data_IF_181691708376
#
_entry.id   IF_181691708376
#
_cell.length_a   1.000
_cell.length_b   1.000
_cell.length_c   1.000
_cell.angle_alpha   90.00
_cell.angle_beta   90.00
_cell.angle_gamma   90.00
#
_symmetry.space_group_name_H-M   'P 1'
#
loop_
_entity.id
_entity.type
_entity.pdbx_description
1 polymer ?
#
# COMPACT_ATOMS: atom_id res chain seq x y z
N UNK A 1 44.54 -53.11 -7.58
CA UNK A 1 43.70 -52.00 -8.35
C UNK A 1 42.08 -51.39 -8.39
N UNK A 2 41.41 -52.46 -7.14
CA UNK A 2 39.91 -51.66 -7.55
C UNK A 2 39.93 -50.79 -6.95
N UNK A 3 40.55 -50.42 -5.99
CA UNK A 3 40.38 -49.33 -4.92
C UNK A 3 40.36 -47.66 -5.56
N UNK A 4 41.34 -47.57 -6.49
CA UNK A 4 41.13 -46.48 -7.22
C UNK A 4 39.91 -46.55 -8.50
N UNK A 5 39.17 -47.06 -9.01
CA UNK A 5 38.07 -47.31 -9.48
C UNK A 5 37.04 -46.79 -8.72
N UNK A 6 37.34 -47.40 -7.65
CA UNK A 6 35.96 -46.74 -6.74
C UNK A 6 36.15 -45.31 -5.82
N UNK A 7 37.16 -44.77 -6.15
CA UNK A 7 37.34 -43.64 -5.99
C UNK A 7 37.39 -42.43 -6.77
N UNK A 8 37.39 -42.87 -8.34
CA UNK A 8 36.81 -42.33 -9.52
C UNK A 8 35.70 -42.08 -9.17
N UNK A 9 35.04 -42.98 -9.49
CA UNK A 9 33.38 -43.15 -9.66
C UNK A 9 32.22 -42.53 -8.39
N UNK A 10 33.41 -42.44 -7.15
CA UNK A 10 33.05 -41.57 -5.97
C UNK A 10 32.87 -39.75 -6.42
N UNK A 11 34.05 -39.80 -7.13
CA UNK A 11 34.35 -38.07 -7.05
C UNK A 11 33.52 -38.17 -8.43
N UNK A 12 32.82 -38.92 -9.76
CA UNK A 12 32.26 -38.30 -11.12
C UNK A 12 30.57 -37.66 -9.96
N UNK A 13 29.89 -38.19 -9.32
CA UNK A 13 28.85 -37.69 -8.56
C UNK A 13 28.77 -36.16 -8.56
N UNK A 14 29.71 -35.67 -7.71
CA UNK A 14 30.02 -34.25 -7.54
C UNK A 14 30.27 -33.45 -8.61
N UNK A 15 30.71 -33.97 -9.91
CA UNK A 15 31.47 -33.16 -10.80
C UNK A 15 30.20 -32.81 -11.72
N UNK A 16 28.95 -34.40 -11.42
CA UNK A 16 28.12 -34.20 -12.58
C UNK A 16 26.17 -33.64 -12.42
N UNK A 17 26.96 -33.01 -10.90
CA UNK A 17 25.70 -31.96 -10.77
C UNK A 17 25.49 -30.70 -11.63
N UNK A 18 24.95 -30.78 -12.53
CA UNK A 18 24.56 -29.80 -13.88
C UNK A 18 23.45 -28.16 -12.77
N UNK A 19 23.74 -27.18 -12.62
CA UNK A 19 22.88 -26.52 -11.73
C UNK A 19 21.61 -26.50 -12.59
N UNK A 20 20.24 -27.12 -12.15
CA UNK A 20 18.90 -26.77 -12.86
C UNK A 20 19.30 -25.71 -13.12
N UNK A 21 18.54 -24.94 -14.10
CA UNK A 21 18.54 -23.25 -14.61
C UNK A 21 17.30 -22.89 -13.81
N UNK A 22 17.60 -22.07 -13.45
CA UNK A 22 17.18 -21.15 -12.49
C UNK A 22 15.87 -20.69 -13.03
N UNK A 23 14.38 -21.34 -12.36
CA UNK A 23 13.16 -21.33 -12.72
C UNK A 23 12.80 -19.94 -12.54
N UNK A 24 12.35 -19.20 -13.40
CA UNK A 24 12.01 -17.39 -13.49
C UNK A 24 10.66 -17.86 -12.89
N UNK A 25 10.26 -17.00 -11.69
CA UNK A 25 9.15 -17.36 -11.61
C UNK A 25 8.62 -15.60 -12.01
N UNK A 26 7.40 -15.17 -11.74
CA UNK A 26 7.06 -13.91 -12.40
C UNK A 26 5.48 -13.68 -10.89
N UNK A 27 6.24 -12.79 -10.30
CA UNK A 27 5.93 -12.30 -9.05
C UNK A 27 5.02 -10.94 -9.61
N UNK A 28 3.70 -11.10 -9.49
CA UNK A 28 3.33 -9.22 -9.33
C UNK A 28 3.30 -8.83 -8.02
N UNK A 29 4.12 -7.82 -7.69
CA UNK A 29 4.36 -6.49 -6.32
C UNK A 29 3.55 -5.84 -6.78
N UNK A 30 2.79 -5.53 -5.61
CA UNK A 30 1.98 -4.55 -5.56
C UNK A 30 2.63 -3.23 -5.24
N UNK A 31 2.83 -2.34 -6.32
CA UNK A 31 3.51 -1.11 -6.19
C UNK A 31 2.76 0.15 -5.43
N UNK A 32 3.25 0.71 -4.49
CA UNK A 32 2.54 1.62 -3.76
C UNK A 32 1.95 2.71 -4.34
N UNK A 33 1.01 3.13 -4.84
CA UNK A 33 0.36 4.64 -5.43
C UNK A 33 -0.21 5.65 -4.47
N UNK A 34 -0.02 6.63 -4.76
CA UNK A 34 -0.85 7.71 -4.43
C UNK A 34 -2.13 7.63 -4.24
N UNK A 35 -3.05 8.00 -3.31
CA UNK A 35 -4.50 7.95 -2.89
C UNK A 35 -5.04 9.35 -3.95
N UNK A 36 -6.00 7.99 -4.26
CA UNK A 36 -6.98 9.31 -5.38
C UNK A 36 -8.15 10.00 -4.94
N UNK A 37 -8.24 9.60 -3.49
CA UNK A 37 -9.11 10.01 -2.75
C UNK A 37 -8.98 11.59 -2.44
N UNK A 38 -10.33 12.82 -2.77
CA UNK A 38 -9.98 14.05 -2.68
C UNK A 38 -10.57 13.75 -0.90
N UNK A 39 -9.26 14.98 -0.66
CA UNK A 39 -9.46 15.94 0.74
C UNK A 39 -10.83 16.43 0.80
N UNK A 40 -11.74 16.03 1.81
CA UNK A 40 -12.96 16.65 1.99
C UNK A 40 -13.06 17.94 2.52
N UNK A 41 -13.65 19.20 1.78
CA UNK A 41 -13.60 20.60 2.39
C UNK A 41 -13.26 20.59 4.08
N UNK A 42 -12.86 21.28 4.51
CA UNK A 42 -13.31 21.53 5.90
C UNK A 42 -14.40 22.77 5.96
N UNK A 43 -15.31 22.54 6.94
CA UNK A 43 -16.38 23.12 7.47
C UNK A 43 -16.30 24.28 7.79
N UNK A 44 -16.85 25.52 7.50
CA UNK A 44 -16.45 26.94 8.37
C UNK A 44 -16.83 26.13 10.23
N UNK A 45 -15.65 26.81 10.97
CA UNK A 45 -16.09 26.44 11.96
C UNK A 45 -16.83 27.94 12.45
N UNK A 46 -17.75 27.51 13.68
CA UNK A 46 -17.90 29.03 14.58
C UNK A 46 -16.70 29.20 15.15
N UNK A 47 -15.83 28.87 15.56
CA UNK A 47 -14.76 29.35 16.57
C UNK A 47 -14.13 30.22 15.44
N UNK A 48 -13.83 29.82 14.49
CA UNK A 48 -12.85 30.58 13.28
C UNK A 48 -13.43 32.25 13.01
N UNK A 49 -14.83 32.24 13.68
CA UNK A 49 -15.27 33.60 13.05
C UNK A 49 -15.23 35.01 14.35
N UNK A 50 -14.98 33.75 15.73
CA UNK A 50 -15.33 34.43 17.33
C UNK A 50 -14.55 35.92 17.21
N UNK A 51 -15.22 36.99 17.93
CA UNK A 51 -14.63 37.91 18.27
C UNK A 51 -13.35 37.70 19.73
N UNK A 52 -12.40 38.52 19.28
CA UNK A 52 -11.13 38.29 20.54
C UNK A 52 -11.94 38.65 22.16
N UNK A 53 -13.01 39.82 21.72
CA UNK A 53 -13.13 40.02 22.93
C UNK A 53 -15.02 39.30 23.23
N UNK A 54 -14.96 38.11 22.93
CA UNK A 54 -16.52 37.49 23.03
C UNK A 54 -16.51 36.75 24.32
N UNK A 55 -17.30 37.06 24.76
CA UNK A 55 -17.68 36.84 26.42
C UNK A 55 -17.76 35.20 26.67
N UNK A 56 -18.11 34.31 27.49
CA UNK A 56 -17.84 32.87 27.73
C UNK A 56 -18.81 31.98 27.48
N UNK A 57 -20.18 32.68 27.25
CA UNK A 57 -21.24 32.21 26.93
C UNK A 57 -21.32 31.76 25.30
N UNK A 58 -20.79 32.90 24.73
CA UNK A 58 -20.30 33.09 23.06
C UNK A 58 -19.55 32.20 22.91
N UNK A 59 -18.51 31.77 23.78
CA UNK A 59 -17.83 31.46 23.56
C UNK A 59 -17.65 29.65 23.40
N UNK A 60 -18.52 29.34 24.14
CA UNK A 60 -18.98 28.06 25.02
C UNK A 60 -19.74 27.71 24.14
N UNK A 61 -21.16 28.57 23.25
CA UNK A 61 -21.82 27.84 22.11
C UNK A 61 -20.94 27.82 20.85
N UNK A 62 -19.96 28.85 20.69
CA UNK A 62 -19.38 28.46 19.13
C UNK A 62 -18.62 27.22 19.27
N UNK A 63 -17.84 26.74 20.30
CA UNK A 63 -17.09 25.56 20.66
C UNK A 63 -18.25 24.13 20.62
N UNK A 64 -19.11 24.27 21.38
CA UNK A 64 -20.37 23.35 21.20
C UNK A 64 -20.42 23.06 19.67
N UNK A 65 -21.22 24.16 18.88
CA UNK A 65 -21.08 23.92 17.41
C UNK A 65 -20.26 23.59 16.53
N UNK A 66 -18.65 23.92 17.01
CA UNK A 66 -17.98 23.39 16.73
C UNK A 66 -17.63 21.82 16.27
N UNK A 67 -17.65 21.47 17.83
CA UNK A 67 -17.46 20.03 18.31
C UNK A 67 -18.28 19.28 17.57
N UNK A 68 -19.71 19.49 17.20
CA UNK A 68 -20.80 18.35 16.20
C UNK A 68 -19.96 18.82 14.77
N UNK A 69 -19.42 20.01 13.96
CA UNK A 69 -19.18 20.20 12.68
C UNK A 69 -17.64 19.48 12.53
N UNK A 70 -16.87 19.26 13.69
CA UNK A 70 -15.86 17.84 13.47
C UNK A 70 -16.01 16.52 13.55
N UNK A 71 -17.02 16.06 14.30
CA UNK A 71 -17.59 14.47 14.16
C UNK A 71 -17.95 14.77 12.97
N UNK A 72 -18.71 15.17 12.24
CA UNK A 72 -19.26 15.47 10.88
C UNK A 72 -17.64 14.89 10.02
N UNK A 73 -17.15 16.07 9.89
CA UNK A 73 -15.96 16.18 9.35
C UNK A 73 -14.86 14.68 9.70
N UNK A 74 -14.78 14.52 11.01
CA UNK A 74 -14.11 12.99 11.13
C UNK A 74 -14.51 12.25 10.94
N UNK A 75 -15.95 12.13 10.51
CA UNK A 75 -16.45 10.72 9.79
C UNK A 75 -16.50 10.68 8.13
N UNK A 76 -16.02 11.62 7.82
CA UNK A 76 -15.89 12.29 6.13
C UNK A 76 -14.18 11.54 5.80
N UNK A 77 -13.57 12.24 7.00
CA UNK A 77 -12.36 12.17 6.80
C UNK A 77 -11.81 10.12 6.95
N UNK A 78 -12.45 9.86 7.74
CA UNK A 78 -12.37 8.56 7.89
C UNK A 78 -13.13 7.31 6.95
N UNK A 79 -13.96 8.20 6.34
CA UNK A 79 -14.29 7.36 5.00
C UNK A 79 -13.63 7.07 3.80
N UNK A 80 -12.82 8.89 3.60
CA UNK A 80 -12.22 8.62 2.37
C UNK A 80 -10.45 7.80 3.10
N UNK A 81 -10.02 7.91 3.68
CA UNK A 81 -8.97 6.77 4.60
C UNK A 81 -9.05 5.70 4.81
N UNK A 82 -10.93 5.58 4.49
CA UNK A 82 -11.35 3.82 4.21
C UNK A 82 -10.78 3.71 3.00
N UNK A 83 -11.69 4.55 2.21
CA UNK A 83 -11.01 4.42 0.44
C UNK A 83 -9.98 4.01 0.13
N UNK A 84 -8.98 4.98 0.82
CA UNK A 84 -7.65 5.43 0.38
C UNK A 84 -6.41 3.64 0.69
N UNK A 85 -6.96 3.17 1.46
CA UNK A 85 -6.40 1.94 2.02
C UNK A 85 -6.88 0.18 1.83
N UNK A 86 -7.89 0.74 0.42
CA UNK A 86 -8.44 -0.21 -0.04
C UNK A 86 -7.61 -1.27 -0.98
N UNK A 87 -7.19 -2.27 -0.72
CA UNK A 87 -6.41 -3.28 -1.17
C UNK A 87 -6.49 -3.19 -3.18
N UNK A 88 -5.76 -2.74 -3.66
CA UNK A 88 -5.54 -2.88 -4.87
C UNK A 88 -5.75 -4.24 -5.94
N UNK A 89 -6.89 -4.68 -6.43
CA UNK A 89 -7.24 -5.69 -7.12
C UNK A 89 -6.21 -5.77 -8.18
N UNK A 90 -5.07 -7.36 -7.91
CA UNK A 90 -3.93 -7.31 -9.43
C UNK A 90 -4.97 -7.42 -10.77
N UNK A 91 -5.14 -6.04 -11.41
CA UNK A 91 -5.23 -6.56 -12.55
C UNK A 91 -4.00 -7.00 -13.41
N UNK A 92 -4.58 -7.76 -14.30
CA UNK A 92 -3.64 -8.55 -14.97
C UNK A 92 -2.80 -8.06 -16.35
N UNK A 93 -2.16 -6.94 -15.76
CA UNK A 93 -1.30 -6.22 -16.71
C UNK A 93 0.07 -7.26 -16.72
N UNK A 94 -0.07 -8.19 -17.39
CA UNK A 94 1.28 -8.97 -17.64
C UNK A 94 1.72 -9.61 -19.36
N UNK A 95 0.53 -9.58 -20.08
CA UNK A 95 0.23 -10.78 -21.15
C UNK A 95 0.37 -9.66 -22.29
N UNK A 96 0.79 -8.46 -22.81
CA UNK A 96 1.32 -8.16 -23.68
C UNK A 96 2.08 -7.46 -24.28
N UNK A 97 3.24 -8.36 -23.81
CA UNK A 97 4.32 -8.70 -24.58
C UNK A 97 5.18 -9.92 -24.46
N UNK A 98 4.71 -10.82 -25.10
CA UNK A 98 5.39 -12.44 -25.40
C UNK A 98 5.19 -12.51 -26.77
N UNK A 99 5.14 -11.79 -27.53
CA UNK A 99 5.15 -11.80 -28.99
C UNK A 99 5.71 -11.04 -30.06
N UNK A 100 7.14 -10.78 -29.27
CA UNK A 100 8.33 -10.73 -30.24
C UNK A 100 9.81 -11.09 -30.04
N UNK A 101 10.06 -12.35 -29.65
CA UNK A 101 11.52 -12.31 -29.90
C UNK A 101 11.46 -13.92 -30.83
N UNK A 102 11.52 -13.22 -32.16
CA UNK A 102 11.76 -14.29 -33.38
C UNK A 102 13.36 -14.26 -33.33
#
# INVERSE_FOLDING_TARGET
MPWAAIAVLALSGCASTTPEPARTIRVNVPIPIACQEPVPEKPNMPVDSLPTDADLDRIVQAMIASIERWEGYAGQLETALANCRVPVKQSGYGLRGSLAVR
#
